data_IF_011717310163
#
_entry.id   IF_011717310163
#
_cell.length_a   1.000
_cell.length_b   1.000
_cell.length_c   1.000
_cell.angle_alpha   90.00
_cell.angle_beta   90.00
_cell.angle_gamma   90.00
#
_symmetry.space_group_name_H-M   'P 1'
#
loop_
_entity.id
_entity.type
_entity.pdbx_description
1 polymer ?
#
# COMPACT_ATOMS: atom_id res chain seq x y z
N UNK A 1 -36.21 -1.72 -0.26
CA UNK A 1 -35.78 -1.15 -1.92
C UNK A 1 -35.30 0.56 -2.17
N UNK A 2 -34.42 1.22 -1.27
CA UNK A 2 -34.29 2.55 -1.47
C UNK A 2 -34.06 3.07 -2.86
N UNK A 3 -35.24 3.95 -3.45
CA UNK A 3 -34.82 4.91 -4.52
C UNK A 3 -33.75 5.59 -4.53
N UNK A 4 -32.67 5.27 -5.61
CA UNK A 4 -31.85 6.61 -5.20
C UNK A 4 -32.55 7.66 -6.12
N UNK A 5 -32.28 8.82 -5.07
CA UNK A 5 -33.13 10.27 -5.36
C UNK A 5 -32.78 11.09 -6.66
N UNK A 6 -33.47 11.73 -7.45
CA UNK A 6 -33.39 12.69 -8.72
C UNK A 6 -32.73 13.74 -8.26
N UNK A 7 -31.53 13.76 -8.92
CA UNK A 7 -30.19 14.82 -8.69
C UNK A 7 -28.67 14.16 -8.39
N UNK A 8 -28.80 13.17 -7.96
CA UNK A 8 -27.23 12.66 -7.95
C UNK A 8 -26.09 12.32 -9.14
N UNK A 9 -24.86 12.86 -8.77
CA UNK A 9 -24.27 12.64 -10.10
C UNK A 9 -23.81 11.07 -10.21
N UNK A 10 -24.01 10.22 -10.75
CA UNK A 10 -24.10 9.46 -11.88
C UNK A 10 -22.21 9.10 -11.36
N UNK A 11 -22.40 8.10 -10.34
CA UNK A 11 -20.74 7.31 -10.42
C UNK A 11 -19.80 7.00 -11.70
N UNK A 12 -18.80 8.06 -12.21
CA UNK A 12 -17.96 7.66 -13.10
C UNK A 12 -17.99 6.23 -12.92
N UNK A 13 -16.96 6.16 -14.18
CA UNK A 13 -16.14 4.71 -14.77
C UNK A 13 -15.41 4.02 -13.05
N UNK A 14 -14.47 5.17 -12.87
CA UNK A 14 -13.34 5.49 -11.96
C UNK A 14 -13.83 5.12 -10.76
N UNK A 15 -15.06 5.50 -9.89
CA UNK A 15 -15.84 5.91 -9.06
C UNK A 15 -16.15 4.46 -8.70
N UNK A 16 -16.79 3.69 -9.99
CA UNK A 16 -17.25 2.13 -9.57
C UNK A 16 -15.74 1.55 -9.91
N UNK A 17 -14.50 1.82 -10.39
CA UNK A 17 -13.38 0.67 -9.77
C UNK A 17 -13.07 1.21 -8.84
N UNK A 18 -13.30 2.30 -8.11
CA UNK A 18 -12.58 2.14 -6.58
C UNK A 18 -13.66 2.08 -5.60
N UNK A 19 -14.93 1.57 -6.08
CA UNK A 19 -15.92 0.88 -5.32
C UNK A 19 -15.77 -0.71 -5.29
N UNK A 20 -15.01 -1.21 -6.68
CA UNK A 20 -15.08 -2.39 -6.39
C UNK A 20 -13.46 -2.91 -5.74
N UNK A 21 -12.57 -2.13 -6.23
CA UNK A 21 -11.08 -2.41 -5.61
C UNK A 21 -11.27 -2.48 -4.12
N UNK A 22 -12.03 -1.39 -3.32
CA UNK A 22 -12.38 -1.24 -1.82
C UNK A 22 -12.82 -2.49 -1.53
N UNK A 23 -14.16 -2.89 -2.20
CA UNK A 23 -14.36 -4.26 -1.86
C UNK A 23 -13.61 -5.33 -2.26
N UNK A 24 -12.89 -5.55 -2.97
CA UNK A 24 -12.05 -6.44 -3.07
C UNK A 24 -10.96 -6.58 -1.78
N UNK A 25 -10.40 -5.30 -1.62
CA UNK A 25 -9.90 -5.43 -0.29
C UNK A 25 -10.63 -6.13 1.08
N UNK A 26 -11.48 -5.62 1.20
CA UNK A 26 -12.54 -6.09 2.14
C UNK A 26 -12.55 -7.53 2.15
N UNK A 27 -12.79 -8.13 1.00
CA UNK A 27 -12.39 -9.85 0.63
C UNK A 27 -11.13 -10.41 1.20
N UNK A 28 -10.27 -9.47 1.08
CA UNK A 28 -9.02 -10.01 1.14
C UNK A 28 -8.61 -10.58 -0.19
N UNK A 29 -9.24 -10.30 -1.64
CA UNK A 29 -9.35 -10.94 -2.72
C UNK A 29 -7.99 -10.70 -4.08
N UNK A 30 -6.61 -10.47 -3.86
CA UNK A 30 -5.60 -9.90 -4.64
C UNK A 30 -5.96 -9.79 -5.90
N UNK A 31 -6.28 -10.92 -6.75
CA UNK A 31 -6.65 -11.70 -7.76
C UNK A 31 -7.26 -10.97 -8.37
N UNK A 32 -8.38 -10.48 -7.60
CA UNK A 32 -9.53 -9.34 -8.52
C UNK A 32 -8.96 -7.90 -8.10
N UNK A 33 -8.14 -7.70 -7.62
CA UNK A 33 -7.14 -6.57 -7.81
C UNK A 33 -6.42 -6.12 -9.02
N UNK A 34 -5.73 -7.22 -9.01
CA UNK A 34 -4.90 -8.02 -10.26
C UNK A 34 -5.49 -7.62 -11.88
N UNK A 35 -6.77 -8.05 -11.86
CA UNK A 35 -7.75 -7.73 -12.50
C UNK A 35 -7.28 -6.42 -13.03
N UNK A 36 -7.86 -5.48 -12.29
CA UNK A 36 -7.92 -3.98 -12.11
C UNK A 36 -6.65 -3.31 -12.57
N UNK A 37 -5.68 -3.51 -11.33
CA UNK A 37 -4.35 -2.94 -11.57
C UNK A 37 -3.46 -3.18 -12.58
N UNK A 38 -3.33 -4.41 -13.51
CA UNK A 38 -2.75 -4.89 -14.35
C UNK A 38 -3.30 -3.93 -15.62
N UNK A 39 -4.37 -4.07 -15.87
CA UNK A 39 -5.48 -3.07 -17.18
C UNK A 39 -5.35 -1.58 -17.50
N UNK A 40 -5.00 -1.05 -16.14
CA UNK A 40 -5.54 0.51 -16.14
C UNK A 40 -3.94 1.26 -16.69
N UNK A 41 -3.60 1.88 -17.16
CA UNK A 41 -3.29 3.31 -17.24
C UNK A 41 -2.61 3.72 -15.73
N UNK A 42 -1.42 3.67 -15.72
CA UNK A 42 -0.49 4.33 -14.66
C UNK A 42 -1.42 5.83 -14.24
N UNK A 43 -1.96 6.62 -14.84
CA UNK A 43 -2.38 7.71 -14.22
C UNK A 43 -4.04 7.38 -13.45
N UNK A 44 -4.54 6.30 -14.27
CA UNK A 44 -6.00 5.77 -13.58
C UNK A 44 -5.35 5.02 -12.55
N UNK A 45 -4.16 4.32 -12.20
CA UNK A 45 -4.11 3.51 -11.12
C UNK A 45 -3.80 4.56 -10.02
N UNK A 46 -2.80 5.93 -10.25
CA UNK A 46 -2.80 6.73 -9.30
C UNK A 46 -3.93 7.15 -9.14
N UNK A 47 -5.09 7.58 -9.76
CA UNK A 47 -6.63 8.11 -8.96
C UNK A 47 -7.19 6.74 -8.60
N UNK A 48 -7.13 5.58 -8.77
CA UNK A 48 -8.09 4.53 -7.52
C UNK A 48 -6.69 4.06 -6.13
N UNK A 49 -6.15 4.36 -6.38
CA UNK A 49 -4.98 4.04 -5.13
C UNK A 49 -5.44 5.30 -3.90
N UNK A 50 -5.14 6.60 -4.76
CA UNK A 50 -5.58 7.87 -3.76
C UNK A 50 -7.35 7.93 -3.53
N UNK A 51 -8.41 6.85 -4.10
CA UNK A 51 -9.09 6.74 -4.14
C UNK A 51 -9.84 5.65 -3.35
N UNK A 52 -9.24 4.45 -2.71
CA UNK A 52 -8.85 3.19 -2.36
C UNK A 52 -8.47 4.21 -0.65
N UNK A 53 -7.23 4.72 -0.75
CA UNK A 53 -6.81 5.02 0.57
C UNK A 53 -7.75 6.18 1.17
N UNK A 54 -8.57 7.04 0.44
CA UNK A 54 -9.44 7.82 1.13
C UNK A 54 -10.58 6.69 1.96
N UNK A 55 -11.18 6.09 0.95
CA UNK A 55 -12.43 4.88 1.33
C UNK A 55 -11.88 4.33 2.43
N UNK A 56 -11.00 3.76 3.49
CA UNK A 56 -10.30 2.58 3.69
C UNK A 56 -9.38 3.58 4.80
N UNK A 57 -9.30 5.15 4.99
CA UNK A 57 -8.48 5.88 5.71
C UNK A 57 -9.37 5.07 7.54
N UNK A 58 -10.31 4.96 7.92
CA UNK A 58 -11.13 4.43 8.89
C UNK A 58 -10.89 2.94 9.31
N UNK A 59 -10.65 2.07 8.41
CA UNK A 59 -10.19 0.65 8.10
C UNK A 59 -9.00 0.54 7.86
N UNK A 60 -8.11 0.55 9.57
CA UNK A 60 -7.26 0.48 9.01
C UNK A 60 -6.41 -1.09 8.53
N UNK A 61 -6.76 -2.33 9.48
CA UNK A 61 -6.75 -3.35 9.08
C UNK A 61 -7.00 -3.71 7.60
N UNK A 62 -7.85 -3.55 6.75
CA UNK A 62 -8.23 -3.77 5.41
C UNK A 62 -7.04 -2.92 4.79
N UNK A 63 -6.72 -1.70 5.13
CA UNK A 63 -5.72 -0.75 4.53
C UNK A 63 -4.66 -0.77 5.23
N UNK A 64 -4.08 -1.94 5.99
CA UNK A 64 -2.75 -2.26 6.22
C UNK A 64 -2.47 -3.62 5.29
N UNK A 65 -3.70 -4.23 5.34
CA UNK A 65 -3.78 -5.56 4.17
C UNK A 65 -3.53 -5.34 2.44
N UNK A 66 -4.32 -3.65 2.02
CA UNK A 66 -3.65 -3.42 0.60
C UNK A 66 -2.42 -3.10 0.70
N UNK A 67 -1.40 -2.61 1.97
CA UNK A 67 -0.26 -2.14 1.33
C UNK A 67 0.40 -3.51 1.68
N UNK A 68 0.34 -4.86 1.92
CA UNK A 68 1.05 -5.46 1.50
C UNK A 68 0.59 -6.29 0.52
N UNK A 69 -0.38 -6.24 -0.20
CA UNK A 69 -0.71 -6.51 -1.71
C UNK A 69 -0.04 -5.58 -2.68
N UNK A 70 0.30 -4.43 -2.05
CA UNK A 70 1.29 -3.56 -3.29
C UNK A 70 2.54 -3.33 -3.02
N UNK A 71 3.22 -4.20 -1.97
CA UNK A 71 4.80 -4.41 -1.48
C UNK A 71 4.29 -6.25 -1.84
N UNK A 72 3.95 -6.86 -2.88
CA UNK A 72 3.95 -8.31 -3.20
C UNK A 72 3.87 -9.09 -2.39
N UNK A 73 3.65 -8.82 -0.79
CA UNK A 73 3.62 -9.38 0.02
C UNK A 73 2.17 -10.67 0.23
N UNK A 74 1.36 -9.82 -0.23
CA UNK A 74 0.25 -11.04 -0.73
C UNK A 74 -0.32 -10.40 -2.07
N UNK A 75 -0.15 -11.43 -2.81
CA UNK A 75 -0.03 -11.89 -4.67
C UNK A 75 -1.06 -12.44 -4.77
N UNK A 76 -1.65 -13.69 -3.88
CA UNK A 76 -2.48 -14.91 -3.50
C UNK A 76 -3.57 -15.17 -2.59
N UNK A 77 -4.96 -15.49 -2.80
CA UNK A 77 -5.87 -15.11 -1.79
C UNK A 77 -5.10 -16.41 -0.90
N UNK A 78 -4.53 -17.88 -1.11
CA UNK A 78 -3.51 -18.78 -0.34
C UNK A 78 -2.52 -17.65 0.73
N UNK A 79 -2.19 -16.54 0.56
CA UNK A 79 -1.09 -15.79 1.53
C UNK A 79 -2.23 -15.52 2.45
N UNK A 80 -3.41 -15.35 2.25
CA UNK A 80 -3.75 -14.37 3.85
C UNK A 80 -4.15 -15.81 4.82
N UNK A 81 -3.85 -16.69 4.41
CA UNK A 81 -3.83 -18.11 5.91
C UNK A 81 -2.27 -17.95 6.23
N UNK A 82 -1.29 -17.04 5.41
CA UNK A 82 0.37 -17.63 6.37
C UNK A 82 0.08 -16.59 7.47
N UNK A 83 0.91 -17.07 8.47
CA UNK A 83 0.61 -16.71 10.13
C UNK A 83 1.03 -15.50 10.36
N UNK A 84 2.07 -14.41 9.36
CA UNK A 84 2.84 -13.42 9.52
C UNK A 84 2.92 -12.80 8.18
N UNK A 85 2.71 -11.52 8.41
CA UNK A 85 2.88 -10.46 6.76
C UNK A 85 3.71 -9.51 7.69
N UNK A 86 4.68 -9.47 7.21
CA UNK A 86 5.73 -8.21 7.78
C UNK A 86 5.26 -6.47 7.40
N UNK A 87 5.02 -6.85 5.92
CA UNK A 87 5.10 -5.28 5.17
C UNK A 87 3.11 -5.20 5.96
N UNK A 88 2.43 -5.93 5.90
CA UNK A 88 0.76 -5.38 6.19
C UNK A 88 0.97 -4.65 7.41
N UNK A 89 1.84 -5.73 8.49
CA UNK A 89 2.10 -5.49 10.30
C UNK A 89 2.66 -4.22 10.70
N UNK A 90 3.66 -3.86 9.90
CA UNK A 90 4.95 -2.61 9.71
C UNK A 90 3.71 -1.55 9.49
N UNK A 91 2.99 -1.47 8.34
CA UNK A 91 2.03 -0.62 7.67
C UNK A 91 1.12 -0.29 8.73
N UNK A 92 0.26 -1.05 9.55
CA UNK A 92 -0.64 -0.94 10.53
C UNK A 92 0.29 -0.22 11.79
N UNK A 93 1.06 -0.85 12.00
CA UNK A 93 1.80 0.21 13.12
C UNK A 93 2.36 1.31 12.83
N UNK A 94 2.45 1.92 11.68
CA UNK A 94 2.46 3.18 11.12
C UNK A 94 1.40 4.03 10.90
N UNK A 95 0.61 3.15 10.14
CA UNK A 95 -0.96 3.71 9.72
C UNK A 95 -1.49 4.45 11.65
N UNK A 96 -1.32 3.54 12.65
CA UNK A 96 -1.80 3.68 13.92
C UNK A 96 -1.00 5.13 14.61
N UNK A 97 0.22 5.17 14.08
CA UNK A 97 0.82 6.24 14.91
C UNK A 97 0.51 7.22 14.37
N UNK A 98 0.08 7.31 13.21
CA UNK A 98 -0.45 8.44 12.33
C UNK A 98 0.43 9.28 10.89
N UNK A 99 1.03 8.00 10.54
CA UNK A 99 1.87 8.20 9.13
C UNK A 99 0.48 7.32 8.18
N UNK A 100 0.60 8.09 6.86
CA UNK A 100 -0.16 8.27 6.08
C UNK A 100 0.73 7.24 4.62
N UNK A 101 -0.31 6.21 4.24
CA UNK A 101 -0.06 5.16 3.32
C UNK A 101 0.76 6.52 1.86
N UNK A 102 1.42 5.69 1.23
CA UNK A 102 1.72 6.52 -0.11
C UNK A 102 2.11 8.30 0.22
N UNK A 103 2.16 8.45 1.18
CA UNK A 103 2.73 10.11 1.52
C UNK A 103 3.88 10.05 2.58
N UNK A 104 4.02 9.32 3.89
CA UNK A 104 4.43 9.23 4.70
C UNK A 104 5.71 8.06 4.67
N UNK A 105 4.90 7.31 4.33
CA UNK A 105 5.70 5.60 3.93
C UNK A 105 4.78 5.39 2.65
N UNK A 106 6.03 4.44 1.80
CA UNK A 106 5.25 3.62 0.95
C UNK A 106 5.60 2.11 0.73
N UNK A 107 4.17 1.60 0.57
CA UNK A 107 5.00 -0.31 0.49
C UNK A 107 5.76 -0.10 -1.18
N UNK A 108 6.36 -1.17 -1.49
CA UNK A 108 7.37 -1.28 -2.57
C UNK A 108 7.66 -2.91 -2.90
N UNK A 109 7.22 -3.01 -4.42
CA UNK A 109 6.92 -4.17 -4.88
C UNK A 109 8.38 -5.23 -3.95
N UNK A 110 8.20 -6.48 -3.86
CA UNK A 110 9.52 -7.40 -3.30
C UNK A 110 9.67 -6.97 -1.79
N UNK A 111 8.48 -7.53 -1.64
CA UNK A 111 7.95 -6.93 0.35
C UNK A 111 8.76 -5.80 0.68
N UNK A 112 8.93 -4.84 0.47
CA UNK A 112 9.45 -3.47 1.02
C UNK A 112 8.83 -2.98 1.55
N UNK A 113 9.01 -1.63 2.54
CA UNK A 113 8.67 -0.44 2.33
C UNK A 113 9.46 0.57 2.84
N UNK A 114 9.29 1.87 2.50
CA UNK A 114 9.99 3.16 2.75
C UNK A 114 9.59 3.96 2.76
N UNK A 115 10.37 4.71 4.11
CA UNK A 115 10.33 5.50 4.71
C UNK A 115 10.25 6.46 3.69
N UNK A 116 8.77 7.56 3.37
CA UNK A 116 9.00 9.01 2.75
C UNK A 116 8.88 10.29 3.69
N UNK A 117 8.80 10.21 4.60
CA UNK A 117 8.40 11.40 5.34
C UNK A 117 9.49 11.20 6.83
N UNK A 118 10.83 11.38 6.70
CA UNK A 118 11.54 10.81 7.49
C UNK A 118 11.59 11.88 8.85
N UNK A 119 10.89 13.26 8.93
CA UNK A 119 10.92 14.00 10.03
C UNK A 119 9.50 13.20 10.67
N UNK A 120 8.27 13.47 10.22
CA UNK A 120 7.73 12.68 10.69
C UNK A 120 7.54 11.23 11.18
N UNK A 121 8.35 10.48 11.07
CA UNK A 121 8.95 8.93 11.62
C UNK A 121 9.84 9.25 12.45
N UNK A 122 10.65 10.13 12.72
CA UNK A 122 11.42 10.54 13.93
C UNK A 122 10.75 11.12 15.23
N UNK A 123 10.08 12.00 14.71
CA UNK A 123 9.08 12.14 15.54
C UNK A 123 8.06 11.18 16.71
N UNK A 124 7.80 10.22 15.80
CA UNK A 124 7.18 8.83 15.97
C UNK A 124 7.78 8.33 18.02
N UNK A 125 6.98 7.56 18.63
CA UNK A 125 7.34 7.21 19.17
C UNK A 125 8.62 6.17 19.52
N UNK A 126 9.66 6.18 20.52
CA UNK A 126 11.11 5.75 19.49
C UNK A 126 10.52 3.82 19.61
N UNK A 127 9.60 3.42 20.32
CA UNK A 127 8.89 1.75 20.44
C UNK A 127 9.00 1.69 18.61
N UNK A 128 7.58 2.37 18.56
CA UNK A 128 7.54 2.88 16.81
C UNK A 128 9.19 2.57 16.03
N UNK A 129 9.64 3.37 16.10
CA UNK A 129 10.59 3.67 15.43
C UNK A 129 12.00 2.12 15.64
N UNK A 130 11.91 1.59 16.56
CA UNK A 130 12.68 0.35 17.01
C UNK A 130 11.90 -0.72 16.02
N UNK A 131 10.73 -1.07 16.55
CA UNK A 131 9.99 -2.04 15.42
C UNK A 131 10.28 -1.77 14.38
N UNK A 132 9.99 -0.74 13.67
CA UNK A 132 10.06 -0.65 11.98
C UNK A 132 11.90 -0.57 11.96
N UNK A 133 12.83 -0.30 12.56
CA UNK A 133 14.10 -0.60 12.41
C UNK A 133 14.64 -1.98 12.52
N UNK A 134 14.32 -2.22 13.27
CA UNK A 134 14.73 -4.01 13.56
C UNK A 134 13.80 -5.06 12.25
N UNK A 135 12.40 -4.38 11.65
CA UNK A 135 12.36 -5.08 10.86
C UNK A 135 13.02 -4.54 9.14
N UNK A 136 13.74 -3.67 9.11
CA UNK A 136 14.84 -2.94 8.29
C UNK A 136 16.10 -3.99 8.31
N UNK A 137 16.52 -3.74 9.43
CA UNK A 137 18.16 -3.96 10.08
C UNK A 137 18.25 -5.60 9.78
N UNK A 138 16.88 -6.63 10.02
CA UNK A 138 16.83 -7.96 9.38
C UNK A 138 16.89 -8.10 7.91
N UNK A 139 17.19 -7.11 6.79
CA UNK A 139 17.38 -7.11 5.85
C UNK A 139 18.01 -6.51 5.21
N UNK A 140 18.94 -5.86 5.68
CA UNK A 140 20.41 -5.09 5.89
C UNK A 140 21.23 -6.51 5.19
N UNK A 141 21.24 -6.67 4.32
CA UNK A 141 22.66 -7.41 3.92
C UNK A 141 23.72 -6.11 3.49
N UNK A 142 24.60 -6.29 4.28
CA UNK A 142 25.86 -4.97 4.43
C UNK A 142 25.68 -3.70 3.33
N UNK A 143 25.56 -2.64 4.10
CA UNK A 143 25.22 -1.15 3.10
C UNK A 143 25.30 -1.09 1.95
N UNK A 144 26.49 -1.91 1.50
CA UNK A 144 26.93 -1.73 -0.16
C UNK A 144 25.70 -2.38 -0.76
N UNK A 145 25.19 -3.38 -0.63
CA UNK A 145 23.99 -3.85 -1.07
C UNK A 145 22.35 -3.06 -1.15
N UNK A 146 22.14 -2.20 0.17
CA UNK A 146 21.52 -1.37 0.00
C UNK A 146 21.62 -0.35 -0.93
N UNK A 147 22.72 0.53 -0.94
CA UNK A 147 23.12 1.09 -2.24
C UNK A 147 23.04 0.78 -3.35
N UNK A 148 23.12 -0.35 -3.69
CA UNK A 148 22.75 -0.97 -5.12
C UNK A 148 21.70 -0.93 -5.51
N UNK A 149 20.81 -1.49 -3.97
CA UNK A 149 19.18 -1.77 -4.63
C UNK A 149 18.73 0.19 -4.89
N UNK A 150 19.43 0.55 -4.00
CA UNK A 150 18.76 2.45 -4.15
C UNK A 150 19.28 2.79 -5.62
N UNK A 151 20.52 2.31 -5.78
CA UNK A 151 20.78 3.27 -7.34
C UNK A 151 19.69 2.08 -8.43
N UNK A 152 19.69 1.10 -8.03
CA UNK A 152 19.32 0.05 -9.40
C UNK A 152 17.81 0.31 -9.33
N UNK A 153 17.13 0.58 -8.66
CA UNK A 153 15.25 1.66 -8.21
C UNK A 153 15.53 2.92 -9.05
N UNK A 154 16.61 3.66 -8.57
CA UNK A 154 16.93 4.96 -9.55
C UNK A 154 17.01 4.85 -11.28
N UNK A 155 17.62 4.41 -11.13
CA UNK A 155 17.73 3.29 -12.80
C UNK A 155 16.68 2.98 -13.45
N UNK A 156 15.81 1.82 -12.90
CA UNK A 156 14.48 1.60 -13.25
C UNK A 156 13.16 3.26 -13.00
N UNK A 157 13.81 4.11 -12.23
CA UNK A 157 12.62 4.92 -12.37
C UNK A 157 13.23 5.90 -13.82
N UNK A 158 14.57 5.84 -14.02
CA UNK A 158 14.79 6.50 -15.11
C UNK A 158 14.36 6.39 -16.32
N UNK A 159 13.87 4.85 -16.63
CA UNK A 159 13.82 4.75 -17.87
C UNK A 159 12.09 4.53 -18.34
N UNK A 160 11.25 5.94 -18.38
CA UNK A 160 10.28 5.87 -18.96
C UNK A 160 10.03 7.72 -19.73
N UNK A 161 10.94 6.93 -21.46
CA UNK A 161 10.44 8.10 -22.44
C UNK A 161 8.96 7.48 -22.88
#
# INVERSE_FOLDING_TARGET
MCAKGFGQPQPTKIDKLIESAVRYCHKRHPEDLDSIFDNLPVNLNQRVVTGILAALQKDIDTLSWFCGYMASEINRSEDNQKPHHPIAELSKTLITSGMEPFTDFMPYPGCRLVILNSEKFESLPKSVQTIVQQAFDIRESSGTEAQRINDALLQELMVQE
#
